data_IF_287099505561
#
_entry.id   IF_287099505561
#
_cell.length_a   1.000
_cell.length_b   1.000
_cell.length_c   1.000
_cell.angle_alpha   90.00
_cell.angle_beta   90.00
_cell.angle_gamma   90.00
#
_symmetry.space_group_name_H-M   'P 1'
#
loop_
_entity.id
_entity.type
_entity.pdbx_description
1 polymer ?
#
# COMPACT_ATOMS: atom_id res chain seq x y z
N UNK A 1 -13.59 37.54 54.02
CA UNK A 1 -12.08 37.94 54.74
C UNK A 1 -11.54 37.21 53.64
N UNK A 2 -11.00 37.38 52.35
CA UNK A 2 -10.37 38.07 51.63
C UNK A 2 -9.06 37.53 51.67
N UNK A 3 -8.27 36.62 50.63
CA UNK A 3 -7.06 37.04 49.94
C UNK A 3 -6.05 36.01 50.10
N UNK A 4 -5.16 36.57 48.93
CA UNK A 4 -5.47 36.16 47.63
C UNK A 4 -4.43 35.31 47.17
N UNK A 5 -4.53 34.85 45.79
CA UNK A 5 -3.48 34.31 44.81
C UNK A 5 -2.02 34.71 44.88
N UNK A 6 -1.02 33.78 44.52
CA UNK A 6 0.44 34.44 43.91
C UNK A 6 0.51 33.66 42.97
N UNK A 7 0.41 34.22 41.34
CA UNK A 7 0.62 33.78 40.01
C UNK A 7 2.13 33.90 40.13
N UNK A 8 2.94 33.08 39.72
CA UNK A 8 4.20 33.25 39.75
C UNK A 8 4.37 33.24 37.81
N UNK A 9 5.03 34.19 37.51
CA UNK A 9 5.07 34.57 36.15
C UNK A 9 6.31 33.76 35.56
N UNK A 10 6.05 33.13 35.28
CA UNK A 10 7.47 31.94 34.18
C UNK A 10 8.10 33.19 33.25
N UNK A 11 9.19 34.17 33.35
CA UNK A 11 9.60 35.02 32.42
C UNK A 11 10.45 34.40 31.25
N UNK A 12 9.43 34.07 30.49
CA UNK A 12 10.25 33.02 28.99
C UNK A 12 11.54 34.04 28.51
N UNK A 13 12.82 33.85 28.62
CA UNK A 13 14.28 34.34 28.22
C UNK A 13 14.32 33.81 26.79
N UNK A 14 14.74 34.65 25.85
CA UNK A 14 14.32 34.79 24.21
C UNK A 14 16.18 33.36 23.96
N UNK A 15 15.30 32.55 23.20
CA UNK A 15 16.83 31.70 22.90
C UNK A 15 17.37 32.51 21.61
N UNK A 16 18.49 32.80 21.73
CA UNK A 16 19.60 33.06 20.96
C UNK A 16 19.40 32.66 19.39
N UNK A 17 19.72 33.50 18.61
CA UNK A 17 20.10 32.47 17.38
C UNK A 17 20.78 31.13 17.02
N UNK A 18 20.21 30.35 16.43
CA UNK A 18 21.00 28.94 16.25
C UNK A 18 22.49 29.43 15.37
N UNK A 19 23.51 29.31 15.40
CA UNK A 19 24.92 29.01 14.84
C UNK A 19 24.68 28.55 13.67
N UNK A 20 24.82 29.54 12.07
CA UNK A 20 24.83 29.43 10.78
C UNK A 20 25.73 27.79 10.96
N UNK A 21 25.30 27.13 9.53
CA UNK A 21 25.68 26.11 9.24
C UNK A 21 26.88 26.09 8.65
N UNK A 22 28.28 25.50 9.03
CA UNK A 22 29.73 26.06 9.46
C UNK A 22 29.66 25.56 7.76
N UNK A 23 30.62 26.13 7.19
CA UNK A 23 30.36 26.29 5.13
C UNK A 23 30.23 24.56 4.36
N UNK A 24 29.42 24.48 3.68
CA UNK A 24 29.58 23.16 2.77
C UNK A 24 29.95 23.69 1.73
N UNK A 25 31.55 23.43 1.55
CA UNK A 25 32.01 23.46 0.50
C UNK A 25 31.35 22.63 -0.67
N UNK A 26 30.75 23.34 -1.80
CA UNK A 26 30.23 22.54 -2.95
C UNK A 26 31.34 21.87 -3.52
N UNK A 27 30.90 20.22 -3.23
CA UNK A 27 31.89 18.96 -3.85
C UNK A 27 31.48 19.37 -5.53
N UNK A 28 32.17 20.04 -6.13
CA UNK A 28 31.68 20.13 -7.52
C UNK A 28 31.56 18.81 -8.34
N UNK A 29 30.45 18.40 -8.74
CA UNK A 29 29.97 17.38 -9.34
C UNK A 29 30.58 16.14 -9.70
N UNK A 30 30.81 15.18 -9.00
CA UNK A 30 30.34 13.41 -9.59
C UNK A 30 29.53 13.78 -9.98
N UNK A 31 29.17 13.41 -11.37
CA UNK A 31 28.19 13.28 -12.35
C UNK A 31 27.64 11.74 -11.38
N UNK A 32 26.79 11.97 -10.54
CA UNK A 32 26.02 10.50 -10.03
C UNK A 32 24.95 9.71 -11.28
N UNK A 33 25.66 8.58 -10.97
CA UNK A 33 25.10 7.81 -12.13
C UNK A 33 23.46 7.30 -11.66
N UNK A 34 22.76 6.91 -13.02
CA UNK A 34 21.90 6.79 -12.90
C UNK A 34 21.05 5.75 -11.53
N UNK A 35 20.43 5.99 -11.10
CA UNK A 35 19.40 4.92 -10.37
C UNK A 35 18.98 3.88 -11.16
N UNK A 36 19.31 2.94 -10.68
CA UNK A 36 18.91 1.84 -10.84
C UNK A 36 17.37 1.06 -10.31
N UNK A 37 16.96 1.17 -11.22
CA UNK A 37 15.06 1.04 -10.80
C UNK A 37 14.98 -0.91 -11.25
N UNK A 38 14.03 -1.37 -9.82
CA UNK A 38 13.33 -2.33 -10.44
C UNK A 38 11.69 -2.12 -9.95
N UNK A 39 10.93 -2.84 -10.60
CA UNK A 39 9.31 -3.01 -10.03
C UNK A 39 9.00 -4.09 -9.68
N UNK A 40 8.65 -4.08 -8.53
CA UNK A 40 8.26 -5.68 -8.06
C UNK A 40 6.90 -6.20 -7.70
N UNK A 41 5.91 -6.38 -8.39
CA UNK A 41 4.33 -7.16 -8.36
C UNK A 41 4.06 -8.53 -7.27
N UNK A 42 3.39 -8.18 -6.16
CA UNK A 42 3.25 -9.56 -5.53
C UNK A 42 1.69 -9.50 -6.06
N UNK A 43 1.73 -11.08 -6.41
CA UNK A 43 0.19 -11.80 -7.04
C UNK A 43 -0.08 -12.79 -6.68
N UNK A 44 -1.40 -13.11 -6.33
CA UNK A 44 -1.78 -14.76 -5.59
C UNK A 44 -3.37 -14.94 -6.05
N UNK A 45 -3.10 -15.89 -7.37
CA UNK A 45 -4.46 -15.98 -7.41
C UNK A 45 -5.63 -15.34 -8.23
N UNK A 46 -4.82 -14.59 -8.98
CA UNK A 46 -5.45 -14.02 -9.94
C UNK A 46 -4.59 -13.88 -11.68
N UNK A 47 -4.20 -15.07 -12.39
CA UNK A 47 -3.37 -14.92 -13.27
C UNK A 47 -3.13 -13.94 -14.35
N UNK A 48 -4.59 -13.48 -14.77
CA UNK A 48 -5.00 -13.16 -15.91
C UNK A 48 -4.66 -11.57 -15.91
N UNK A 49 -5.34 -11.27 -14.42
CA UNK A 49 -5.21 -9.91 -14.24
C UNK A 49 -3.69 -9.25 -13.96
N UNK A 50 -2.91 -10.14 -13.66
CA UNK A 50 -1.28 -10.19 -13.75
C UNK A 50 -0.92 -10.06 -14.70
N UNK A 51 -1.23 -11.25 -15.68
CA UNK A 51 -0.69 -11.37 -17.45
C UNK A 51 -1.23 -9.60 -17.82
N UNK A 52 -2.35 -8.94 -17.44
CA UNK A 52 -2.66 -8.19 -18.49
C UNK A 52 -2.26 -6.84 -18.01
N UNK A 53 -1.76 -6.85 -16.60
CA UNK A 53 -0.80 -5.84 -16.04
C UNK A 53 0.58 -5.93 -16.52
N UNK A 54 1.05 -6.76 -16.47
CA UNK A 54 2.47 -7.02 -16.78
C UNK A 54 2.48 -6.71 -18.11
N UNK A 55 1.92 -7.19 -19.18
CA UNK A 55 1.95 -6.80 -20.56
C UNK A 55 1.67 -5.60 -20.70
N UNK A 56 1.33 -4.40 -20.48
CA UNK A 56 1.04 -3.59 -20.47
C UNK A 56 2.09 -2.76 -19.72
N UNK A 57 2.54 -3.19 -18.84
CA UNK A 57 3.72 -2.36 -18.40
C UNK A 57 5.06 -2.71 -19.08
N UNK A 58 5.27 -3.91 -20.03
CA UNK A 58 6.42 -4.11 -20.74
C UNK A 58 6.09 -3.75 -21.77
N UNK A 59 4.79 -2.96 -22.45
CA UNK A 59 4.76 -2.11 -23.86
C UNK A 59 5.12 -0.88 -23.33
N UNK A 60 5.30 -0.31 -22.45
CA UNK A 60 5.68 1.20 -21.57
C UNK A 60 7.11 1.67 -22.65
N UNK A 61 6.97 2.83 -23.22
CA UNK A 61 8.17 3.20 -23.29
C UNK A 61 9.58 3.74 -22.24
N UNK A 62 8.70 3.71 -21.20
CA UNK A 62 9.80 4.15 -19.55
C UNK A 62 9.64 2.76 -18.92
N UNK A 63 11.20 2.10 -19.04
CA UNK A 63 11.15 0.65 -18.29
C UNK A 63 11.80 0.80 -16.83
N UNK A 64 11.56 -0.34 -15.84
CA UNK A 64 12.59 -0.63 -15.26
C UNK A 64 13.63 -1.61 -15.50
N UNK A 65 14.75 -1.20 -14.94
CA UNK A 65 16.15 -2.92 -15.17
C UNK A 65 15.65 -4.30 -15.13
N UNK A 66 14.79 -4.24 -14.08
CA UNK A 66 13.98 -4.93 -13.54
C UNK A 66 12.46 -5.22 -13.40
N UNK A 67 11.86 -6.19 -13.67
CA UNK A 67 10.35 -6.27 -13.30
C UNK A 67 10.80 -7.72 -12.43
N UNK A 68 9.90 -8.00 -11.59
CA UNK A 68 10.26 -8.70 -10.21
C UNK A 68 8.81 -9.38 -10.24
N UNK A 69 8.38 -10.28 -10.38
CA UNK A 69 6.92 -10.93 -9.71
C UNK A 69 7.19 -11.85 -8.78
N UNK A 70 6.47 -12.13 -7.94
CA UNK A 70 6.55 -13.08 -6.88
C UNK A 70 5.07 -13.44 -6.83
N UNK A 71 4.89 -14.97 -6.86
CA UNK A 71 3.78 -15.93 -6.95
C UNK A 71 3.97 -16.65 -5.64
N UNK A 72 2.67 -17.66 -4.98
CA UNK A 72 2.64 -18.43 -4.12
C UNK A 72 2.75 -19.73 -4.99
N UNK A 73 2.44 -20.15 -6.12
CA UNK A 73 2.70 -21.22 -6.91
C UNK A 73 2.89 -20.74 -8.43
N UNK A 74 3.82 -21.53 -9.20
CA UNK A 74 4.06 -20.84 -10.33
C UNK A 74 2.65 -20.81 -11.21
N UNK A 75 1.95 -21.07 -11.13
CA UNK A 75 0.44 -21.22 -11.87
C UNK A 75 -0.11 -20.06 -12.07
N UNK A 76 -0.06 -19.40 -10.48
CA UNK A 76 -0.44 -18.21 -10.22
C UNK A 76 0.25 -16.69 -11.53
N UNK A 77 1.16 -17.46 -12.15
CA UNK A 77 2.65 -16.61 -12.60
C UNK A 77 1.84 -16.25 -14.41
N UNK A 78 0.35 -17.35 -14.93
CA UNK A 78 0.26 -17.20 -16.39
C UNK A 78 0.87 -16.89 -17.33
N UNK A 79 1.97 -17.99 -17.05
CA UNK A 79 3.40 -18.39 -18.22
C UNK A 79 4.22 -17.21 -18.32
N UNK A 80 4.38 -16.20 -17.42
CA UNK A 80 5.19 -15.07 -17.13
C UNK A 80 7.02 -15.60 -16.88
N UNK A 81 6.66 -17.00 -16.25
CA UNK A 81 7.79 -17.51 -16.44
C UNK A 81 8.83 -18.18 -17.51
N UNK A 82 7.95 -18.14 -18.61
CA UNK A 82 8.91 -18.39 -19.72
C UNK A 82 9.63 -16.86 -20.62
N UNK A 83 9.27 -15.55 -19.90
CA UNK A 83 9.98 -14.56 -20.49
C UNK A 83 10.80 -14.31 -20.13
N UNK A 84 11.89 -13.32 -20.50
CA UNK A 84 12.86 -12.82 -20.76
C UNK A 84 13.16 -11.53 -19.90
N UNK A 85 11.90 -10.67 -20.47
CA UNK A 85 11.92 -9.80 -19.69
C UNK A 85 11.44 -9.68 -17.86
N UNK A 86 11.26 -10.62 -18.06
CA UNK A 86 10.08 -10.46 -16.13
C UNK A 86 10.98 -12.08 -15.63
N UNK A 87 11.23 -11.54 -14.34
CA UNK A 87 12.15 -12.52 -12.95
C UNK A 87 10.44 -12.62 -12.33
N UNK A 88 10.30 -13.96 -12.38
CA UNK A 88 9.32 -15.15 -11.69
C UNK A 88 10.10 -15.10 -10.80
N UNK A 89 9.80 -14.91 -9.17
CA UNK A 89 9.99 -15.55 -8.02
C UNK A 89 8.81 -16.51 -7.49
N UNK A 90 9.13 -17.57 -6.77
CA UNK A 90 8.28 -18.16 -5.72
C UNK A 90 8.62 -17.89 -4.45
N UNK A 91 7.79 -17.41 -3.62
CA UNK A 91 7.43 -17.08 -2.02
C UNK A 91 6.29 -17.46 -1.26
N UNK A 92 6.49 -17.20 -0.22
CA UNK A 92 5.17 -17.84 0.91
C UNK A 92 4.08 -17.24 -0.12
N UNK A 93 2.43 -17.59 0.63
CA UNK A 93 1.26 -17.12 0.16
C UNK A 93 1.18 -16.03 1.57
N UNK A 94 1.01 -14.71 0.65
CA UNK A 94 0.99 -13.28 1.80
C UNK A 94 1.26 -12.38 0.77
N UNK A 95 1.14 -11.22 1.65
CA UNK A 95 1.03 -9.67 0.51
C UNK A 95 2.61 -9.37 0.94
N UNK A 96 3.17 -9.27 2.53
CA UNK A 96 4.02 -9.28 3.23
C UNK A 96 5.23 -9.65 3.21
N UNK A 97 4.66 -11.31 3.13
CA UNK A 97 6.27 -12.61 2.71
C UNK A 97 6.52 -12.19 1.37
N UNK A 98 5.39 -12.01 0.46
CA UNK A 98 5.72 -11.78 -1.21
C UNK A 98 6.62 -10.85 -1.64
N UNK A 99 6.11 -9.18 -0.32
CA UNK A 99 6.98 -7.85 -0.63
C UNK A 99 8.47 -8.59 -0.40
N UNK A 100 8.72 -9.14 1.06
CA UNK A 100 9.79 -9.48 1.51
C UNK A 100 11.07 -10.02 0.52
N UNK A 101 10.17 -10.96 -0.08
CA UNK A 101 10.81 -12.05 -1.09
C UNK A 101 11.60 -11.24 -2.46
N UNK A 102 10.29 -9.72 -3.21
CA UNK A 102 10.53 -8.71 -3.69
C UNK A 102 12.07 -7.78 -3.30
N UNK A 103 11.97 -7.57 -2.25
CA UNK A 103 13.20 -7.14 -1.78
C UNK A 103 14.13 -7.41 -1.85
N UNK A 104 14.61 -8.93 -1.35
CA UNK A 104 15.53 -9.96 -1.12
C UNK A 104 16.12 -9.85 -2.93
N UNK A 105 15.31 -10.12 -3.73
CA UNK A 105 15.74 -10.35 -4.76
C UNK A 105 16.24 -8.72 -5.99
N UNK A 106 15.48 -7.93 -5.49
CA UNK A 106 15.91 -6.69 -5.81
C UNK A 106 17.28 -5.98 -4.98
N UNK A 107 17.93 -6.28 -4.27
CA UNK A 107 18.74 -5.88 -3.54
C UNK A 107 20.01 -5.50 -3.90
N UNK A 108 20.52 -5.80 -5.24
CA UNK A 108 20.94 -4.60 -5.85
C UNK A 108 20.45 -3.52 -6.83
N UNK A 109 19.11 -3.00 -6.64
CA UNK A 109 18.63 -2.36 -7.20
C UNK A 109 18.78 -0.39 -6.35
N UNK A 110 18.58 0.46 -6.87
CA UNK A 110 18.61 1.65 -5.91
C UNK A 110 17.32 1.70 -5.31
N UNK A 111 16.44 1.55 -5.72
CA UNK A 111 15.09 1.99 -5.82
C UNK A 111 14.23 0.96 -6.02
N UNK A 112 13.02 0.17 -5.51
CA UNK A 112 12.25 -0.89 -5.08
C UNK A 112 10.68 -0.36 -5.94
N UNK A 113 10.09 0.02 -6.42
CA UNK A 113 8.63 0.41 -6.61
C UNK A 113 7.58 -1.02 -6.96
N UNK A 114 7.17 -1.22 -5.62
CA UNK A 114 6.11 -2.10 -5.88
C UNK A 114 4.54 -1.36 -6.25
N UNK A 115 4.41 -2.16 -7.38
CA UNK A 115 2.96 -2.40 -7.92
C UNK A 115 2.29 -3.05 -7.76
N UNK A 116 0.64 -2.44 -7.12
CA UNK A 116 0.01 -4.31 -7.53
C UNK A 116 -0.71 -4.57 -8.72
N UNK A 117 -0.81 -6.34 -8.68
CA UNK A 117 -0.90 -6.89 -10.02
C UNK A 117 -2.25 -6.11 -10.93
N UNK A 118 -2.81 -5.30 -10.28
CA UNK A 118 -4.39 -4.76 -11.13
C UNK A 118 -3.67 -2.67 -10.51
N UNK A 119 -2.53 -2.12 -10.77
CA UNK A 119 -2.37 -0.82 -10.85
C UNK A 119 -1.76 -0.57 -11.84
N UNK A 120 -2.23 0.52 -12.64
CA UNK A 120 -2.21 1.00 -14.40
C UNK A 120 -1.51 2.53 -14.17
N UNK A 121 -0.22 1.95 -14.29
CA UNK A 121 0.73 3.56 -13.91
C UNK A 121 0.58 4.22 -15.44
N UNK A 122 0.57 5.56 -15.70
CA UNK A 122 0.92 6.55 -16.71
C UNK A 122 2.15 5.86 -17.11
N UNK A 123 2.38 6.19 -18.33
CA UNK A 123 4.11 5.80 -19.34
C UNK A 123 4.97 6.40 -18.76
N UNK A 124 4.75 7.82 -17.94
CA UNK A 124 5.96 9.14 -17.15
C UNK A 124 6.17 8.28 -16.18
N UNK A 125 5.40 7.51 -15.45
CA UNK A 125 5.15 6.97 -13.76
C UNK A 125 6.65 6.71 -13.18
N UNK A 126 7.50 5.81 -13.49
CA UNK A 126 9.00 5.15 -13.41
C UNK A 126 9.96 6.74 -13.67
N UNK A 127 9.98 7.17 -14.45
CA UNK A 127 11.01 7.99 -14.71
C UNK A 127 10.22 9.64 -13.44
N UNK A 128 9.35 10.01 -13.75
CA UNK A 128 8.79 10.79 -12.90
C UNK A 128 9.69 10.47 -10.77
N UNK A 129 9.02 9.06 -11.07
CA UNK A 129 9.37 8.08 -9.90
C UNK A 129 10.91 8.69 -9.07
N UNK A 130 11.72 8.22 -10.96
CA UNK A 130 13.10 8.48 -10.28
C UNK A 130 13.77 9.49 -10.24
N UNK A 131 13.53 10.55 -10.70
CA UNK A 131 13.56 12.10 -11.04
C UNK A 131 13.40 12.62 -9.33
N UNK A 132 12.26 12.19 -8.90
CA UNK A 132 12.01 12.67 -7.16
C UNK A 132 13.68 11.76 -6.39
N UNK A 133 13.45 10.62 -6.43
CA UNK A 133 14.78 10.25 -5.31
C UNK A 133 16.03 10.37 -6.15
N UNK A 134 16.62 11.05 -6.93
CA UNK A 134 17.38 11.47 -7.60
C UNK A 134 18.02 13.13 -7.18
N UNK A 135 16.77 13.82 -7.28
CA UNK A 135 17.03 15.01 -6.73
C UNK A 135 16.77 15.11 -5.18
N UNK A 136 16.40 13.88 -4.77
CA UNK A 136 16.23 14.31 -2.79
C UNK A 136 16.55 13.28 -2.53
N UNK A 137 17.98 12.50 -1.97
CA UNK A 137 18.00 11.82 -1.68
C UNK A 137 17.90 11.45 0.25
N UNK A 138 17.34 12.64 0.60
CA UNK A 138 16.55 12.46 1.81
C UNK A 138 15.32 11.86 1.84
N UNK A 139 14.69 11.57 0.69
CA UNK A 139 13.24 10.46 0.59
C UNK A 139 13.70 9.01 0.23
N UNK A 140 13.32 8.55 1.50
CA UNK A 140 13.07 6.97 1.20
C UNK A 140 11.54 6.39 1.46
N UNK A 141 10.87 6.82 1.01
CA UNK A 141 9.49 6.25 0.68
C UNK A 141 8.81 7.55 0.19
N UNK A 142 8.17 6.70 -1.38
CA UNK A 142 7.37 7.69 -1.82
C UNK A 142 6.07 7.33 -2.48
N UNK A 143 5.17 7.55 -2.85
CA UNK A 143 3.78 6.98 -3.62
C UNK A 143 3.49 8.20 -4.78
N UNK A 144 2.63 7.50 -5.97
CA UNK A 144 2.11 8.47 -6.64
C UNK A 144 0.86 9.20 -6.53
N UNK A 145 0.27 9.60 -7.21
CA UNK A 145 -1.29 10.31 -7.54
C UNK A 145 -1.80 8.86 -7.95
N UNK A 146 -3.39 8.18 -6.98
CA UNK A 146 -4.35 7.36 -7.86
C UNK A 146 -5.20 8.23 -8.50
N UNK A 147 -5.47 8.50 -9.53
CA UNK A 147 -6.39 9.01 -10.38
C UNK A 147 -8.07 8.69 -10.24
N UNK A 148 -7.92 7.10 -9.98
CA UNK A 148 -8.95 6.36 -10.15
C UNK A 148 -8.87 5.24 -9.25
N UNK A 149 -9.78 4.95 -7.98
CA UNK A 149 -9.44 3.60 -7.32
C UNK A 149 -10.70 3.07 -7.33
N UNK A 150 -11.07 1.93 -8.29
CA UNK A 150 -11.88 0.83 -8.50
C UNK A 150 -12.37 0.20 -7.13
N UNK A 151 -11.98 0.01 -6.11
CA UNK A 151 -12.20 -0.79 -4.77
C UNK A 151 -13.56 -0.18 -4.54
N UNK A 152 -14.30 0.74 -4.34
CA UNK A 152 -15.28 1.06 -3.98
C UNK A 152 -16.54 1.41 -5.17
N UNK A 153 -15.57 1.49 -6.14
CA UNK A 153 -16.68 1.10 -7.62
C UNK A 153 -17.17 -0.11 -8.10
N UNK A 154 -16.87 -1.25 -7.37
CA UNK A 154 -16.99 -2.44 -8.32
C UNK A 154 -15.80 -3.03 -8.75
N UNK A 155 -14.53 -1.91 -8.98
CA UNK A 155 -14.04 -2.33 -10.16
C UNK A 155 -13.77 -1.75 -11.11
N UNK A 156 -12.56 -1.50 -11.95
CA UNK A 156 -12.41 -0.55 -13.20
C UNK A 156 -11.92 -1.75 -14.19
N UNK A 157 -12.38 -1.29 -15.52
CA UNK A 157 -11.62 -2.04 -16.30
C UNK A 157 -10.51 -1.41 -17.24
N UNK A 158 -9.64 -1.89 -17.85
CA UNK A 158 -8.45 -1.44 -18.60
C UNK A 158 -8.44 -0.98 -18.81
N UNK A 159 -9.51 -0.24 -20.22
CA UNK A 159 -10.10 0.11 -21.09
C UNK A 159 -10.49 1.60 -20.55
N UNK A 160 -11.24 1.24 -19.29
CA UNK A 160 -11.52 2.30 -18.48
C UNK A 160 -10.07 3.33 -18.09
N UNK A 161 -9.39 2.42 -17.09
CA UNK A 161 -8.13 3.20 -16.93
C UNK A 161 -7.39 4.07 -18.02
N UNK A 162 -6.91 3.31 -19.18
CA UNK A 162 -6.30 4.07 -20.08
C UNK A 162 -6.85 5.15 -20.41
N UNK A 163 -8.61 5.46 -20.72
CA UNK A 163 -8.92 6.80 -20.77
C UNK A 163 -9.06 7.48 -20.03
N UNK A 164 -8.67 7.10 -18.38
CA UNK A 164 -8.84 8.40 -17.26
C UNK A 164 -7.25 8.18 -17.61
N UNK A 165 -6.34 7.98 -17.47
CA UNK A 165 -4.75 8.35 -17.53
C UNK A 165 -4.79 9.41 -19.09
N UNK A 166 -5.53 9.17 -19.79
CA UNK A 166 -5.55 10.11 -21.47
C UNK A 166 -5.61 11.44 -20.71
N UNK A 167 -7.37 11.41 -20.61
CA UNK A 167 -7.54 12.58 -19.72
C UNK A 167 -6.94 13.54 -18.95
N UNK A 168 -6.32 12.34 -17.77
CA UNK A 168 -5.67 13.18 -16.73
C UNK A 168 -4.50 14.52 -17.38
N UNK A 169 -4.04 14.01 -18.75
CA UNK A 169 -2.80 14.91 -19.47
C UNK A 169 -1.46 14.56 -17.79
N UNK A 170 -0.95 15.26 -18.01
CA UNK A 170 0.34 15.67 -17.14
C UNK A 170 0.14 15.97 -15.76
N UNK A 171 0.50 15.47 -15.09
CA UNK A 171 0.86 15.53 -13.70
C UNK A 171 2.11 17.15 -12.93
N UNK A 172 0.83 17.74 -12.13
CA UNK A 172 2.54 19.01 -11.49
C UNK A 172 3.40 18.04 -10.71
N UNK A 173 4.70 18.71 -11.13
CA UNK A 173 5.83 18.59 -10.27
C UNK A 173 5.88 19.00 -9.18
N UNK A 174 4.84 18.66 -8.21
CA UNK A 174 4.36 18.75 -7.03
C UNK A 174 5.34 17.39 -6.05
N UNK A 175 6.34 17.53 -5.06
CA UNK A 175 6.21 16.56 -4.41
C UNK A 175 5.88 17.42 -2.47
N UNK A 176 4.71 16.40 -2.04
CA UNK A 176 3.77 16.64 -0.70
C UNK A 176 4.63 15.22 0.59
N UNK A 177 4.57 15.86 1.50
CA UNK A 177 5.16 15.04 2.34
C UNK A 177 3.53 14.23 2.97
N UNK A 178 3.64 12.97 3.08
CA UNK A 178 2.81 12.14 3.67
C UNK A 178 2.96 11.36 5.05
N UNK A 179 2.19 10.93 5.44
CA UNK A 179 2.04 9.77 6.74
C UNK A 179 2.77 8.38 6.30
N UNK A 180 1.78 7.93 5.30
CA UNK A 180 2.80 6.28 4.57
C UNK A 180 2.73 6.64 2.72
N UNK A 181 2.96 5.81 2.50
CA UNK A 181 3.16 5.01 0.91
C UNK A 181 1.39 4.81 0.67
N UNK A 182 0.94 4.42 -0.47
CA UNK A 182 -0.11 3.94 -0.72
C UNK A 182 0.29 2.86 -0.96
N UNK A 183 -0.24 1.25 -0.35
CA UNK A 183 0.70 -0.11 -1.18
C UNK A 183 0.46 -0.27 -2.67
N UNK A 184 -0.44 0.24 -3.16
CA UNK A 184 -0.63 -0.21 -4.04
C UNK A 184 0.70 0.28 -5.60
N UNK A 185 1.15 1.29 -5.22
CA UNK A 185 2.02 2.27 -5.72
C UNK A 185 3.24 2.76 -5.36
N UNK A 186 4.07 1.96 -4.23
CA UNK A 186 4.82 2.54 -3.38
C UNK A 186 6.14 2.14 -3.68
N UNK A 187 7.13 3.64 -3.51
CA UNK A 187 8.23 3.24 -4.70
C UNK A 187 9.35 3.70 -3.07
N UNK A 188 10.90 2.55 -3.01
CA UNK A 188 11.12 2.53 -1.53
C UNK A 188 12.63 2.91 -2.11
N UNK A 189 13.10 3.63 -1.84
CA UNK A 189 15.11 3.42 -1.52
C UNK A 189 15.17 2.20 -0.59
N UNK A 190 16.61 1.31 -1.29
CA UNK A 190 16.52 0.30 -0.82
C UNK A 190 17.83 0.48 -0.03
N UNK A 191 18.69 1.88 -0.31
CA UNK A 191 19.82 1.47 1.09
C UNK A 191 19.27 1.35 2.48
N UNK A 192 18.51 2.01 2.97
CA UNK A 192 18.05 2.50 4.07
C UNK A 192 17.51 0.87 4.62
N UNK A 193 16.42 0.16 3.99
CA UNK A 193 15.93 -1.21 3.83
C UNK A 193 17.04 -2.13 4.39
N UNK A 194 18.25 -2.50 3.16
CA UNK A 194 19.06 -3.43 3.42
C UNK A 194 20.00 -2.74 4.65
N UNK A 195 19.97 -2.06 4.90
CA UNK A 195 21.30 -1.21 5.86
C UNK A 195 20.60 -1.55 7.32
N UNK A 196 19.24 -1.65 7.85
CA UNK A 196 18.66 -1.59 8.76
C UNK A 196 17.92 -2.37 8.87
N UNK A 197 18.11 -3.34 7.95
CA UNK A 197 17.11 -4.87 7.96
C UNK A 197 16.07 -4.79 8.26
N UNK A 198 15.64 -3.63 7.55
CA UNK A 198 13.68 -3.29 7.16
C UNK A 198 13.03 -4.34 6.49
N UNK A 199 12.34 -5.14 6.94
CA UNK A 199 10.82 -5.89 6.05
C UNK A 199 9.70 -5.42 6.07
N UNK A 200 8.58 -6.00 5.33
CA UNK A 200 7.27 -6.01 5.69
C UNK A 200 7.47 -7.12 7.39
N UNK A 201 5.99 -6.64 7.75
CA UNK A 201 5.42 -7.66 9.09
C UNK A 201 4.73 -8.63 8.74
N UNK A 202 5.00 -10.06 8.43
CA UNK A 202 4.41 -10.72 8.47
C UNK A 202 3.51 -11.30 9.16
N UNK A 203 3.97 -10.74 10.67
CA UNK A 203 2.60 -11.01 11.30
C UNK A 203 1.04 -10.20 11.29
N UNK A 204 1.15 -9.14 9.49
CA UNK A 204 0.12 -9.37 9.07
C UNK A 204 -0.24 -10.31 8.04
N UNK A 205 -0.88 -11.00 7.95
CA UNK A 205 -0.64 -12.25 7.75
C UNK A 205 -1.94 -11.98 5.99
N UNK A 206 -1.94 -12.88 5.13
CA UNK A 206 -2.44 -12.66 3.56
C UNK A 206 -2.80 -11.26 3.24
N UNK A 207 -3.59 -10.63 2.85
CA UNK A 207 -3.65 -9.13 2.47
C UNK A 207 -3.27 -8.47 3.42
N UNK A 208 -2.61 -8.68 4.22
CA UNK A 208 -1.87 -7.72 4.76
C UNK A 208 -2.23 -6.72 5.28
N UNK A 209 -3.36 -6.23 5.73
CA UNK A 209 -4.14 -5.18 5.66
C UNK A 209 -3.59 -3.89 6.57
N UNK A 210 -3.20 -2.62 5.91
CA UNK A 210 -2.39 -1.35 7.09
C UNK A 210 -0.88 -1.97 6.69
N UNK A 211 0.07 -3.56 5.68
CA UNK A 211 1.42 -3.54 5.78
C UNK A 211 2.00 -1.73 5.20
N UNK A 212 1.27 -1.50 4.65
CA UNK A 212 1.69 0.00 3.80
C UNK A 212 2.33 0.85 4.44
N UNK A 213 0.98 1.23 5.93
CA UNK A 213 1.01 1.89 6.85
C UNK A 213 2.48 2.00 7.45
N UNK A 214 2.55 0.34 8.53
CA UNK A 214 3.51 -0.20 9.45
C UNK A 214 5.09 -0.48 8.65
N UNK A 215 5.04 -0.04 6.94
CA UNK A 215 6.14 -0.68 6.72
C UNK A 215 6.95 0.97 7.06
N UNK A 216 5.71 2.13 5.76
CA UNK A 216 6.08 3.36 5.85
C UNK A 216 6.29 4.25 6.86
N UNK A 217 6.02 3.68 8.47
CA UNK A 217 6.44 4.16 9.60
C UNK A 217 7.75 3.41 9.78
N UNK A 218 7.73 2.70 9.76
CA UNK A 218 8.99 2.18 10.05
C UNK A 218 10.31 2.82 9.37
N UNK A 219 10.05 2.86 7.97
CA UNK A 219 11.41 3.61 7.24
C UNK A 219 11.69 5.00 7.36
N UNK A 220 10.48 5.67 7.64
CA UNK A 220 10.27 7.14 7.98
C UNK A 220 10.91 7.63 9.07
N UNK A 221 11.88 6.79 10.17
CA UNK A 221 13.10 7.05 10.67
C UNK A 221 14.05 7.50 9.93
N UNK A 222 14.53 7.27 8.92
CA UNK A 222 15.58 7.27 8.00
C UNK A 222 15.55 8.27 6.98
N UNK A 223 13.86 8.61 6.77
CA UNK A 223 13.87 9.61 5.70
C UNK A 223 12.83 10.27 5.46
N UNK A 224 12.06 11.18 4.88
CA UNK A 224 11.15 11.18 4.03
C UNK A 224 10.48 10.30 3.90
N UNK A 225 8.52 10.79 3.77
CA UNK A 225 7.74 9.84 3.03
C UNK A 225 6.78 11.10 1.96
N UNK A 226 6.92 10.79 1.17
CA UNK A 226 6.58 11.84 0.07
C UNK A 226 5.06 11.43 -1.32
N UNK A 227 4.09 11.65 -1.74
CA UNK A 227 3.51 12.01 -2.56
C UNK A 227 3.94 12.54 -3.77
N UNK A 228 4.26 11.96 -4.86
CA UNK A 228 5.04 12.37 -6.28
C UNK A 228 3.52 12.42 -7.07
N UNK A 229 2.86 14.19 -7.44
CA UNK A 229 2.33 14.25 -8.20
C UNK A 229 1.78 13.70 -9.78
N UNK A 230 2.88 14.45 -9.55
CA UNK A 230 3.72 13.69 -11.44
C UNK A 230 3.41 12.49 -11.76
N UNK A 231 3.67 11.55 -10.67
CA UNK A 231 3.51 9.98 -11.05
C UNK A 231 2.16 9.23 -10.78
N UNK A 232 1.58 9.38 -11.70
CA UNK A 232 0.25 9.01 -12.06
C UNK A 232 -0.25 7.96 -12.15
N UNK A 233 -1.36 7.21 -11.61
CA UNK A 233 -2.13 5.79 -12.14
C UNK A 233 -3.23 5.73 -11.65
N UNK A 234 -3.80 4.28 -12.43
CA UNK A 234 -5.17 3.90 -11.99
C UNK A 234 -5.00 2.78 -10.81
N UNK A 235 -5.83 2.61 -9.97
CA UNK A 235 -5.94 1.39 -9.46
C UNK A 235 -7.38 0.56 -9.61
N UNK A 236 -7.01 -0.68 -10.39
CA UNK A 236 -8.56 -1.27 -11.17
C UNK A 236 -9.50 -1.51 -9.94
N UNK A 237 -9.03 -1.85 -8.94
CA UNK A 237 -9.38 -2.14 -7.77
C UNK A 237 -10.56 -3.85 -7.54
N UNK A 238 -9.46 -5.11 -8.50
CA UNK A 238 -10.39 -5.88 -8.86
C UNK A 238 -10.62 -6.67 -7.84
N UNK A 239 -12.14 -7.50 -7.82
CA UNK A 239 -12.65 -8.39 -7.08
C UNK A 239 -12.01 -9.52 -6.44
N UNK A 240 -11.35 -10.27 -7.85
CA UNK A 240 -11.18 -11.52 -7.41
C UNK A 240 -10.10 -11.52 -6.83
N UNK A 241 -10.03 -12.73 -5.59
CA UNK A 241 -8.76 -12.72 -4.50
C UNK A 241 -9.26 -11.97 -3.33
N UNK A 242 -10.18 -10.84 -3.30
CA UNK A 242 -10.15 -10.50 -1.99
C UNK A 242 -10.74 -11.28 -0.79
N UNK A 243 -10.69 -10.89 0.28
CA UNK A 243 -10.47 -11.50 1.77
C UNK A 243 -12.21 -11.51 1.99
N UNK A 244 -12.61 -12.61 2.44
CA UNK A 244 -13.48 -12.88 3.01
C UNK A 244 -14.09 -11.50 4.18
N UNK A 245 -15.35 -10.50 4.23
CA UNK A 245 -15.55 -9.71 4.74
C UNK A 245 -15.19 -9.74 6.06
N UNK A 246 -15.75 -11.19 6.86
CA UNK A 246 -15.11 -11.51 8.29
C UNK A 246 -13.64 -11.09 8.76
N UNK A 247 -12.75 -11.63 7.85
CA UNK A 247 -11.28 -11.95 7.76
C UNK A 247 -11.18 -10.51 7.75
N UNK A 248 -11.61 -10.09 7.10
CA UNK A 248 -10.86 -7.99 6.71
C UNK A 248 -11.68 -7.38 7.66
N UNK A 249 -12.61 -7.65 8.41
CA UNK A 249 -13.43 -6.85 9.68
C UNK A 249 -12.31 -7.18 10.76
N UNK A 250 -12.21 -8.12 11.00
CA UNK A 250 -11.70 -8.56 11.94
C UNK A 250 -10.11 -7.93 12.05
N UNK A 251 -9.69 -7.80 10.90
CA UNK A 251 -8.29 -7.09 10.36
C UNK A 251 -8.39 -6.03 11.41
N UNK A 252 -9.54 -4.97 10.58
CA UNK A 252 -10.05 -3.85 10.70
C UNK A 252 -9.75 -2.85 12.19
N UNK A 253 -9.73 -3.85 12.82
CA UNK A 253 -9.56 -4.01 14.71
C UNK A 253 -8.53 -4.13 14.88
N UNK A 254 -8.02 -5.96 14.76
CA UNK A 254 -6.61 -6.49 14.98
C UNK A 254 -5.28 -5.76 15.06
N UNK A 255 -5.55 -5.40 13.04
CA UNK A 255 -4.09 -5.16 12.84
C UNK A 255 -3.54 -3.38 13.48
N UNK A 256 -4.50 -2.07 13.53
CA UNK A 256 -4.49 -1.05 14.44
C UNK A 256 -3.61 -0.87 15.42
N UNK A 257 -4.67 -2.06 16.60
CA UNK A 257 -4.30 -2.29 17.53
C UNK A 257 -2.69 -2.69 17.94
N UNK A 258 -2.37 -3.70 17.38
CA UNK A 258 -1.03 -4.42 16.88
C UNK A 258 -0.14 -3.00 16.28
N UNK A 259 -0.22 -2.48 15.70
CA UNK A 259 0.50 -0.70 14.89
C UNK A 259 0.77 -0.47 16.45
N UNK A 260 -0.47 0.04 17.33
CA UNK A 260 0.06 0.92 18.27
C UNK A 260 1.10 0.22 19.06
N UNK A 261 1.11 -1.20 19.08
CA UNK A 261 1.80 -2.14 20.12
C UNK A 261 3.25 -2.05 19.69
N UNK A 262 3.05 -1.91 18.70
CA UNK A 262 4.72 -2.25 17.89
C UNK A 262 5.37 -1.03 17.89
N UNK A 263 4.41 0.27 17.73
CA UNK A 263 5.05 2.05 17.27
C UNK A 263 4.89 2.18 16.54
N UNK A 264 4.56 1.64 15.39
CA UNK A 264 3.91 2.17 13.89
C UNK A 264 2.65 2.80 13.29
N UNK A 265 2.18 2.96 14.88
CA UNK A 265 0.44 4.01 14.56
C UNK A 265 0.47 4.76 15.62
N UNK A 266 0.25 5.96 15.78
CA UNK A 266 -0.76 6.42 16.82
C UNK A 266 -1.78 6.22 17.24
N UNK A 267 -2.24 5.73 18.86
CA UNK A 267 -3.50 5.82 19.26
C UNK A 267 -4.28 6.49 18.40
N UNK A 268 -4.75 7.62 18.39
CA UNK A 268 -5.74 8.72 17.88
C UNK A 268 -5.90 8.56 16.55
N UNK A 269 -4.94 8.10 15.28
CA UNK A 269 -5.27 7.84 14.33
C UNK A 269 -5.91 6.15 14.15
N UNK A 270 -5.29 5.00 15.10
CA UNK A 270 -5.62 3.90 15.16
C UNK A 270 -7.30 3.34 15.45
N UNK A 271 -7.41 4.67 16.61
CA UNK A 271 -8.97 4.62 17.11
C UNK A 271 -10.25 5.42 16.04
N UNK A 272 -9.54 6.09 15.39
CA UNK A 272 -9.97 6.82 14.51
C UNK A 272 -10.35 6.02 12.88
N UNK A 273 -9.35 5.62 12.73
CA UNK A 273 -9.21 4.09 11.61
C UNK A 273 -10.48 3.07 12.13
N UNK A 274 -10.30 2.84 13.52
CA UNK A 274 -11.43 1.72 13.74
C UNK A 274 -12.52 2.17 13.22
N UNK A 275 -13.23 3.15 14.12
CA UNK A 275 -14.10 3.86 14.03
C UNK A 275 -14.65 3.80 12.75
N UNK A 276 -13.87 4.69 11.64
CA UNK A 276 -14.42 4.77 10.48
C UNK A 276 -14.59 3.55 9.62
N UNK A 277 -14.22 2.66 10.16
CA UNK A 277 -14.39 1.13 9.56
C UNK A 277 -15.84 0.75 9.80
N UNK A 278 -16.30 1.12 11.52
CA UNK A 278 -17.36 0.16 11.85
C UNK A 278 -18.31 1.08 11.33
N UNK A 279 -18.20 2.49 11.50
CA UNK A 279 -19.61 3.22 10.81
C UNK A 279 -19.34 3.20 9.48
N UNK A 280 -18.40 2.58 8.73
CA UNK A 280 -18.78 2.25 7.35
C UNK A 280 -19.37 1.02 7.17
N UNK A 281 -19.29 0.27 8.22
CA UNK A 281 -19.15 -1.53 8.00
C UNK A 281 -21.25 -1.30 7.91
N UNK A 282 -21.63 -0.66 9.26
CA UNK A 282 -22.89 -0.15 9.58
C UNK A 282 -23.74 0.84 8.72
N UNK A 283 -23.32 1.44 8.51
CA UNK A 283 -24.06 2.54 7.52
C UNK A 283 -24.49 1.58 6.21
N UNK A 284 -23.17 0.97 5.43
CA UNK A 284 -23.18 0.20 4.79
C UNK A 284 -24.36 -0.66 4.52
N UNK A 285 -24.31 -1.77 5.54
CA UNK A 285 -25.36 -2.64 6.40
C UNK A 285 -26.99 -2.08 6.22
N UNK A 286 -26.85 -0.63 6.88
CA UNK A 286 -28.58 -0.28 6.66
C UNK A 286 -28.73 0.39 4.90
N UNK A 287 -27.62 0.86 4.22
CA UNK A 287 -28.30 1.15 2.99
C UNK A 287 -28.00 0.07 1.84
N UNK A 288 -28.35 -1.68 2.19
CA UNK A 288 -27.89 -2.52 1.55
C UNK A 288 -26.92 -2.41 0.63
N UNK A 289 -25.75 -2.41 0.67
CA UNK A 289 -24.37 -1.92 -0.06
C UNK A 289 -24.16 -3.37 -0.68
N UNK A 290 -24.68 -4.08 -1.86
CA UNK A 290 -24.64 -5.48 -2.48
C UNK A 290 -23.02 -5.85 -2.93
N UNK A 291 -22.17 -4.53 -3.35
CA UNK A 291 -21.13 -4.24 -3.30
C UNK A 291 -20.07 -4.91 -2.44
N UNK A 292 -20.00 -4.83 -1.32
CA UNK A 292 -19.34 -5.19 -0.22
C UNK A 292 -19.69 -6.53 0.83
N UNK A 293 -19.38 -7.37 1.20
CA UNK A 293 -19.79 -7.60 2.52
C UNK A 293 -19.56 -7.56 3.77
N UNK A 294 -21.14 -6.62 4.32
CA UNK A 294 -20.51 -5.40 5.31
C UNK A 294 -20.94 -6.11 6.55
N UNK A 295 -22.12 -7.41 6.24
CA UNK A 295 -22.52 -7.95 7.55
C UNK A 295 -20.85 -8.49 7.79
N UNK A 296 -20.43 -9.39 6.68
CA UNK A 296 -19.28 -10.20 7.38
C UNK A 296 -18.17 -9.12 7.97
N UNK A 297 -17.74 -7.91 7.09
CA UNK A 297 -16.67 -6.88 7.74
C UNK A 297 -17.58 -6.90 9.50
N UNK A 298 -18.76 -6.24 9.74
CA UNK A 298 -19.03 -5.97 11.24
C UNK A 298 -18.59 -7.09 12.09
N UNK A 299 -19.30 -8.14 11.62
CA UNK A 299 -19.27 -9.71 12.60
C UNK A 299 -17.96 -9.55 12.95
N UNK A 300 -16.70 -9.26 12.14
CA UNK A 300 -15.41 -9.55 12.23
C UNK A 300 -14.95 -8.24 12.74
N UNK A 301 -15.14 -7.20 12.81
CA UNK A 301 -14.98 -6.16 14.14
C UNK A 301 -15.69 -6.51 15.65
N UNK A 302 -16.82 -7.17 15.48
CA UNK A 302 -17.48 -7.69 16.90
C UNK A 302 -16.44 -8.83 17.40
N UNK A 303 -16.13 -9.81 16.69
CA UNK A 303 -15.10 -10.54 16.86
C UNK A 303 -13.78 -10.03 17.64
N UNK A 304 -13.09 -9.22 17.06
CA UNK A 304 -11.62 -8.48 17.20
C UNK A 304 -12.14 -7.45 18.65
N UNK A 305 -13.51 -7.16 18.59
CA UNK A 305 -13.39 -6.22 20.09
C UNK A 305 -13.68 -7.04 21.25
N UNK A 306 -14.06 -8.36 21.05
CA UNK A 306 -14.64 -9.66 22.19
C UNK A 306 -12.93 -9.90 22.51
N UNK A 307 -12.02 -10.07 21.51
CA UNK A 307 -10.77 -10.43 21.60
C UNK A 307 -9.76 -9.97 22.22
N UNK A 308 -10.46 -8.20 21.82
CA UNK A 308 -9.49 -7.53 22.54
C UNK A 308 -9.82 -7.42 24.38
N UNK A 309 -11.10 -7.64 24.70
CA UNK A 309 -11.50 -7.86 25.54
C UNK A 309 -11.13 -8.95 26.72
N UNK A 310 -11.09 -9.91 26.00
CA UNK A 310 -10.09 -11.02 26.77
C UNK A 310 -8.98 -11.41 26.63
N UNK A 311 -8.22 -10.22 25.63
CA UNK A 311 -7.08 -10.60 25.83
C UNK A 311 -6.11 -11.72 24.31
N UNK A 312 -7.10 -11.61 23.68
CA UNK A 312 -7.17 -12.81 22.58
C UNK A 312 -6.56 -11.64 21.21
N UNK A 313 -6.76 -10.74 21.19
CA UNK A 313 -6.49 -9.87 19.86
C UNK A 313 -5.32 -10.41 19.29
N UNK A 314 -5.48 -11.15 18.10
CA UNK A 314 -3.78 -11.04 17.17
C UNK A 314 -4.32 -10.73 15.95
N UNK A 315 -3.22 -10.58 14.70
CA UNK A 315 -4.02 -10.65 13.80
C UNK A 315 -3.45 -11.81 12.52
N UNK A 316 -2.67 -12.46 13.09
CA UNK A 316 -2.81 -14.15 13.11
C UNK A 316 -3.72 -14.95 12.84
N UNK A 317 -4.99 -14.42 13.99
CA UNK A 317 -6.36 -15.42 14.30
C UNK A 317 -7.44 -15.00 13.09
N UNK A 318 -6.87 -14.74 12.21
CA UNK A 318 -7.75 -14.67 10.00
C UNK A 318 -7.50 -15.74 9.97
N UNK A 319 -6.17 -16.66 10.24
CA UNK A 319 -6.01 -17.59 9.74
C UNK A 319 -6.72 -18.83 10.38
N UNK A 320 -7.18 -19.05 11.14
CA UNK A 320 -8.50 -19.79 11.79
C UNK A 320 -9.39 -19.93 11.41
N UNK A 321 -10.06 -18.82 10.69
CA UNK A 321 -11.27 -18.43 10.14
C UNK A 321 -11.68 -19.29 8.79
N UNK A 322 -12.20 -20.16 8.83
CA UNK A 322 -12.42 -21.28 7.75
C UNK A 322 -12.82 -20.07 6.62
N UNK A 323 -12.51 -20.69 5.25
CA UNK A 323 -13.07 -20.71 4.00
C UNK A 323 -14.54 -20.26 3.86
N UNK A 324 -15.39 -19.37 3.97
CA UNK A 324 -16.73 -19.21 3.76
C UNK A 324 -17.24 -20.57 2.59
N UNK A 325 -18.07 -21.51 2.80
CA UNK A 325 -18.05 -22.47 1.52
C UNK A 325 -18.81 -21.15 0.27
N UNK A 326 -18.29 -22.00 -0.90
CA UNK A 326 -18.41 -20.94 -1.92
C UNK A 326 -20.60 -20.42 -1.87
N UNK A 327 -20.50 -19.26 -1.95
CA UNK A 327 -22.08 -18.65 -2.00
C UNK A 327 -22.44 -19.14 -3.91
N UNK A 328 -23.31 -19.97 -3.45
CA UNK A 328 -24.06 -20.66 -4.84
C UNK A 328 -24.63 -19.53 -5.40
N UNK A 329 -24.41 -18.52 -6.61
CA UNK A 329 -24.84 -17.42 -7.19
C UNK A 329 -25.92 -17.81 -7.46
N UNK A 330 -27.32 -17.57 -7.11
CA UNK A 330 -28.43 -17.98 -8.44
C UNK A 330 -28.32 -17.43 -9.51
N UNK A 331 -28.55 -18.85 -10.08
CA UNK A 331 -28.59 -18.88 -11.95
C UNK A 331 -29.34 -17.45 -12.06
N UNK A 332 -29.50 -16.95 -13.57
CA UNK A 332 -29.77 -15.84 -13.93
C UNK A 332 -30.67 -16.62 -14.50
N UNK A 333 -32.40 -16.57 -13.54
CA UNK A 333 -33.28 -16.85 -14.39
C UNK A 333 -33.70 -16.49 -15.69
N UNK A 334 -33.72 -17.52 -16.66
CA UNK A 334 -33.71 -17.51 -17.99
C UNK A 334 -35.29 -16.71 -17.87
N UNK A 335 -35.90 -15.54 -18.27
CA UNK A 335 -37.54 -14.87 -18.18
C UNK A 335 -38.05 -15.22 -19.86
N UNK A 336 -38.08 -16.64 -19.94
CA UNK A 336 -38.93 -17.32 -20.69
C UNK A 336 -39.96 -16.31 -21.29
N UNK A 337 -39.88 -14.78 -21.71
CA UNK A 337 -40.97 -14.33 -22.77
C UNK A 337 -41.80 -15.32 -23.56
N UNK A 338 -43.18 -15.65 -22.47
CA UNK A 338 -44.48 -15.95 -23.78
C UNK A 338 -45.22 -15.21 -24.40
N UNK A 339 -44.99 -15.51 -25.62
CA UNK A 339 -45.61 -14.81 -26.84
C UNK A 339 -47.22 -14.69 -26.27
#
# INVERSE_FOLDING_TARGET
>A
MTSPSAEATRQDSPIGPAPAPCGAKAMAGRARRPLRLAVGIASAGRPSILKETVDYLTALPDQAERLIVCVPVIDDAAGLADRLDVEVIVGSRGLTSQRNRIIQAAADTDILIFLDDDFIPAATFLSRMAAVFAANPDVTIATGEVLADGILDGGLSMPKALQVLETAGEGAEQVTEVYNAYGCNMAVRLSPVLQHALAFDEQLPLYGWLEDVDFSRSIARYGRSVRVEGARGVHLGVRSGRQPGRRLGYSQVANPVYLIRKGTMSKGRAVAQIGRNILANTRGLLFNDRLIDRWGRLNGNLLALSDLLVGRLSPSRILEFGNPAPREMPSPSIATKRR
#
